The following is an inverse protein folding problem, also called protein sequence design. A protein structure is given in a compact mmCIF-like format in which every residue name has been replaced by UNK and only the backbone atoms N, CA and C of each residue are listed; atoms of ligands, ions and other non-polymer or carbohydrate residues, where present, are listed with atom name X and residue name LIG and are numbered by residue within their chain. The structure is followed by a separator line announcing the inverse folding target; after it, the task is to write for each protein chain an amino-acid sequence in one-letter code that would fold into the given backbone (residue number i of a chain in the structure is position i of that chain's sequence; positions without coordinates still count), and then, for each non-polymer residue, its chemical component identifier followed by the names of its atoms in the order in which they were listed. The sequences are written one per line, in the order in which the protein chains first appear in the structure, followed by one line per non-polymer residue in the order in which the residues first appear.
data_IF_592732008451
#
_entry.id   IF_592732008451
#
_cell.length_a   1.000
_cell.length_b   1.000
_cell.length_c   1.000
_cell.angle_alpha   90.00
_cell.angle_beta   90.00
_cell.angle_gamma   90.00
#
_symmetry.space_group_name_H-M   'P 1'
#
loop_
_entity.id
_entity.type
_entity.pdbx_description
1 polymer ?
#
# COMPACT_ATOMS: atom_id res chain seq x y z
N UNK A 1 -1.04 -4.76 -21.89
CA UNK A 1 -2.05 -3.66 -21.36
C UNK A 1 -1.37 -3.49 -20.31
N UNK A 2 -1.56 -1.65 -19.53
CA UNK A 2 -0.30 -1.35 -18.53
C UNK A 2 -0.03 -2.17 -17.16
N UNK A 3 -1.14 -2.89 -16.85
CA UNK A 3 -1.43 -3.74 -16.12
C UNK A 3 0.24 -4.65 -15.92
N UNK A 4 -0.04 -5.69 -17.21
CA UNK A 4 0.77 -6.46 -17.99
C UNK A 4 2.24 -6.45 -17.77
N UNK A 5 2.43 -4.98 -18.19
CA UNK A 5 4.12 -4.35 -18.14
C UNK A 5 4.17 -4.00 -16.67
N UNK A 6 3.39 -3.70 -16.28
CA UNK A 6 3.63 -3.58 -14.60
C UNK A 6 3.92 -4.49 -13.82
N UNK A 7 2.84 -5.70 -13.88
CA UNK A 7 3.29 -6.63 -13.04
C UNK A 7 4.38 -7.47 -13.01
N UNK A 8 4.66 -7.46 -14.73
CA UNK A 8 6.38 -8.30 -15.08
C UNK A 8 7.37 -7.25 -14.60
N UNK A 9 7.41 -6.29 -14.58
CA UNK A 9 8.53 -5.03 -14.01
C UNK A 9 8.55 -5.16 -12.56
N UNK A 10 7.29 -5.33 -11.72
CA UNK A 10 7.32 -5.66 -10.45
C UNK A 10 7.90 -6.98 -9.57
N UNK A 11 7.00 -7.91 -10.84
CA UNK A 11 7.14 -9.38 -10.51
C UNK A 11 9.19 -9.63 -10.57
N UNK A 12 9.63 -9.03 -11.97
CA UNK A 12 11.47 -9.40 -11.86
C UNK A 12 12.03 -8.40 -10.74
N UNK A 13 11.70 -7.55 -10.00
CA UNK A 13 12.24 -6.04 -8.64
C UNK A 13 12.03 -7.03 -7.76
N UNK A 14 10.86 -8.12 -7.80
CA UNK A 14 10.35 -8.62 -6.56
C UNK A 14 11.23 -10.29 -6.24
N UNK A 15 12.15 -10.72 -7.24
CA UNK A 15 12.81 -11.54 -7.50
C UNK A 15 14.17 -11.48 -6.31
N UNK A 16 14.64 -13.13 -6.04
CA UNK A 16 15.62 -13.17 -4.82
C UNK A 16 17.66 -12.43 -5.90
N UNK A 17 17.34 -12.29 -7.09
CA UNK A 17 18.07 -11.74 -7.49
C UNK A 17 18.08 -10.29 -7.97
N UNK A 18 16.93 -9.62 -8.02
CA UNK A 18 16.71 -8.25 -8.00
C UNK A 18 18.14 -7.17 -6.90
N UNK A 19 18.22 -6.57 -7.70
CA UNK A 19 18.83 -5.53 -6.76
C UNK A 19 17.84 -4.25 -6.25
N UNK A 20 17.92 -4.20 -4.69
CA UNK A 20 17.39 -3.49 -3.81
C UNK A 20 17.58 -1.62 -4.58
N UNK A 21 18.89 -1.75 -4.63
CA UNK A 21 19.51 0.08 -4.76
C UNK A 21 19.22 -0.04 -5.79
N UNK A 22 18.63 -0.61 -7.29
CA UNK A 22 18.21 -0.57 -8.66
C UNK A 22 17.01 -0.37 -8.27
N UNK A 23 16.09 -1.24 -7.69
CA UNK A 23 14.57 -0.70 -7.28
C UNK A 23 14.14 0.86 -6.73
N UNK A 24 15.12 1.12 -5.38
CA UNK A 24 14.82 2.39 -5.27
C UNK A 24 15.28 3.34 -5.95
N UNK A 25 17.04 3.28 -6.80
CA UNK A 25 17.48 4.30 -7.84
C UNK A 25 16.22 4.41 -8.95
N UNK A 26 15.84 3.16 -9.39
CA UNK A 26 15.11 3.48 -10.48
C UNK A 26 13.70 3.05 -10.73
N UNK A 27 13.64 1.49 -10.18
CA UNK A 27 12.43 0.58 -10.44
C UNK A 27 11.25 1.35 -9.90
N UNK A 28 11.09 1.84 -8.69
CA UNK A 28 9.94 3.00 -8.63
C UNK A 28 9.64 3.85 -9.67
N UNK A 29 10.31 4.71 -10.10
CA UNK A 29 10.29 5.48 -10.74
C UNK A 29 8.83 5.27 -11.93
N UNK A 30 9.64 4.00 -12.39
CA UNK A 30 8.96 3.44 -13.88
C UNK A 30 7.86 2.63 -13.08
N UNK A 31 7.80 2.11 -12.01
CA UNK A 31 6.48 1.98 -11.51
C UNK A 31 5.62 2.70 -11.50
N UNK A 32 5.94 3.64 -10.98
CA UNK A 32 4.78 5.25 -10.96
C UNK A 32 4.45 5.47 -12.35
N UNK A 33 5.32 5.76 -12.97
CA UNK A 33 5.01 5.87 -14.90
C UNK A 33 4.07 4.82 -15.13
N UNK A 34 4.15 3.64 -14.55
CA UNK A 34 3.07 2.99 -15.33
C UNK A 34 1.34 2.92 -14.64
N UNK A 35 1.75 3.11 -13.18
CA UNK A 35 0.15 3.40 -12.33
C UNK A 35 -0.42 4.82 -13.25
N UNK A 36 0.62 5.63 -13.57
CA UNK A 36 -0.61 6.97 -14.31
C UNK A 36 -0.95 6.69 -15.41
N UNK A 37 -0.72 5.60 -16.00
CA UNK A 37 -1.41 5.26 -17.43
C UNK A 37 -2.37 4.05 -17.15
N UNK A 38 -2.58 3.59 -16.28
CA UNK A 38 -3.53 2.38 -15.91
C UNK A 38 -4.64 3.64 -16.30
N UNK A 39 -5.72 2.27 -17.25
CA UNK A 39 -7.16 2.46 -17.38
C UNK A 39 -7.70 1.82 -15.60
N UNK A 40 -9.34 2.12 -15.84
CA UNK A 40 -9.88 1.16 -14.94
C UNK A 40 -10.04 -0.07 -15.22
N UNK A 41 -9.56 -0.52 -16.27
CA UNK A 41 -9.50 -2.34 -16.23
C UNK A 41 -8.06 -2.50 -15.32
N UNK A 42 -7.12 -2.02 -15.93
CA UNK A 42 -5.91 -2.24 -14.92
C UNK A 42 -5.85 -2.58 -14.00
N UNK A 43 -6.24 -0.77 -12.82
CA UNK A 43 -6.93 -1.00 -11.35
C UNK A 43 -7.38 -2.35 -11.26
N UNK A 44 -8.73 -2.52 -11.90
CA UNK A 44 -9.79 -3.97 -11.48
C UNK A 44 -8.66 -5.05 -11.34
N UNK A 45 -7.71 -5.36 -12.52
CA UNK A 45 -6.78 -6.82 -12.35
C UNK A 45 -5.57 -6.25 -10.96
N UNK A 46 -5.02 -5.24 -10.48
CA UNK A 46 -4.33 -4.76 -9.87
C UNK A 46 -4.80 -5.50 -8.24
N UNK A 47 -6.08 -4.84 -8.44
CA UNK A 47 -6.85 -5.17 -6.87
C UNK A 47 -7.17 -6.87 -7.19
N UNK A 48 -7.71 -7.58 -7.91
CA UNK A 48 -7.81 -8.76 -8.31
C UNK A 48 -6.83 -9.98 -8.08
N UNK A 49 -5.32 -9.83 -8.90
CA UNK A 49 -4.54 -10.39 -8.76
C UNK A 49 -3.61 -9.86 -7.31
N UNK A 50 -3.53 -9.01 -6.79
CA UNK A 50 -2.58 -8.32 -5.62
C UNK A 50 -2.37 -9.52 -4.35
N UNK A 51 -3.45 -10.27 -3.94
CA UNK A 51 -3.58 -11.01 -3.07
C UNK A 51 -2.73 -12.17 -2.96
N UNK A 52 -2.48 -12.42 -4.41
CA UNK A 52 -2.30 -13.89 -4.93
C UNK A 52 -0.63 -14.08 -5.29
N UNK A 53 0.16 -12.77 -5.19
CA UNK A 53 1.14 -12.03 -5.48
C UNK A 53 1.64 -12.18 -4.62
N UNK A 54 3.68 -12.42 -4.27
CA UNK A 54 4.27 -12.83 -3.34
C UNK A 54 4.98 -11.36 -2.69
N UNK A 55 4.72 -11.87 -0.99
CA UNK A 55 4.73 -10.78 -0.01
C UNK A 55 5.74 -9.15 -0.39
N UNK A 56 6.72 -9.66 -1.00
CA UNK A 56 8.20 -8.53 -1.88
C UNK A 56 7.10 -7.76 -3.03
N UNK A 57 6.32 -8.73 -3.59
CA UNK A 57 5.73 -8.09 -4.71
C UNK A 57 4.53 -6.57 -4.36
N UNK A 58 3.42 -7.40 -2.96
CA UNK A 58 2.73 -6.52 -2.50
C UNK A 58 3.39 -5.02 -1.39
N UNK A 59 4.83 -5.22 -1.26
CA UNK A 59 5.51 -4.24 -0.41
C UNK A 59 5.53 -3.52 -1.54
N UNK A 60 6.28 -3.34 -2.64
CA UNK A 60 6.85 -2.90 -3.91
C UNK A 60 5.52 -2.28 -4.73
N UNK A 61 4.65 -2.71 -4.32
CA UNK A 61 3.23 -1.99 -5.10
C UNK A 61 2.77 -1.01 -4.08
N UNK A 62 2.81 -1.12 -2.32
CA UNK A 62 2.49 -0.26 -1.61
C UNK A 62 3.42 0.79 -1.29
N UNK A 63 4.59 0.62 -1.66
CA UNK A 63 5.44 1.50 -1.97
C UNK A 63 5.19 2.55 -3.05
N UNK A 64 4.79 2.29 -4.29
CA UNK A 64 4.51 3.27 -5.28
C UNK A 64 3.49 3.83 -4.92
N UNK A 65 2.33 3.58 -4.24
CA UNK A 65 0.96 4.86 -3.70
C UNK A 65 1.67 5.61 -2.65
N UNK A 66 1.38 6.79 -3.72
CA UNK A 66 1.84 8.26 -2.93
C UNK A 66 0.85 9.53 -3.70
N UNK A 67 0.11 8.95 -4.22
CA UNK A 67 -1.10 10.18 -4.86
C UNK A 67 -2.26 10.29 -3.80
N UNK A 68 -1.90 11.49 -3.35
CA UNK A 68 -3.26 11.82 -2.48
C UNK A 68 -4.42 12.00 -3.24
N UNK A 69 -5.18 10.80 -1.92
CA UNK A 69 -6.90 11.09 -2.65
C UNK A 69 -7.24 10.00 -3.64
N UNK A 70 -6.50 9.09 -4.32
CA UNK A 70 -6.67 7.72 -4.94
C UNK A 70 -7.46 7.17 -4.05
N UNK A 71 -8.86 6.84 -4.89
CA UNK A 71 -9.74 6.03 -4.07
C UNK A 71 -9.37 4.73 -4.37
N UNK A 72 -8.50 4.60 -5.20
CA UNK A 72 -8.33 3.14 -6.50
C UNK A 72 -7.05 2.17 -5.32
N UNK A 73 -5.72 3.55 -5.13
CA UNK A 73 -4.59 3.11 -4.35
C UNK A 73 -5.20 2.67 -2.52
N UNK A 74 -6.22 3.39 -2.22
CA UNK A 74 -6.32 3.47 -0.86
C UNK A 74 -7.57 2.16 -0.84
N UNK A 75 -8.21 1.62 -2.28
CA UNK A 75 -9.13 0.57 -2.30
C UNK A 75 -7.76 -1.09 -1.58
N UNK A 76 -6.70 -0.56 -2.59
CA UNK A 76 -5.80 -1.46 -2.54
C UNK A 76 -5.11 -1.66 -0.81
N UNK A 77 -4.59 -0.65 -0.75
CA UNK A 77 -3.94 -0.90 0.60
C UNK A 77 -5.02 -1.28 1.72
N UNK A 78 -6.42 -0.81 1.79
CA UNK A 78 -7.26 -1.48 2.65
C UNK A 78 -7.51 -3.13 2.35
N UNK A 79 -7.32 -3.37 1.17
CA UNK A 79 -7.20 -5.34 0.51
C UNK A 79 -5.77 -5.90 1.46
N UNK A 80 -4.89 -4.93 1.64
CA UNK A 80 -3.10 -5.84 2.13
C UNK A 80 -3.19 -5.32 4.00
N UNK A 81 -3.91 -4.48 4.49
CA UNK A 81 -4.14 -4.01 5.74
C UNK A 81 -4.44 -4.97 6.65
N UNK A 82 -5.01 -6.41 6.36
CA UNK A 82 -5.39 -7.29 6.78
C UNK A 82 -4.05 -8.46 6.99
N UNK A 83 -2.86 -8.12 6.64
CA UNK A 83 -1.73 -8.87 6.31
C UNK A 83 -1.43 -9.22 7.88
N UNK A 84 -0.58 -10.54 7.91
CA UNK A 84 0.11 -10.62 9.67
C UNK A 84 1.44 -10.44 9.40
N UNK A 85 2.37 -9.96 7.88
CA UNK A 85 3.22 -9.58 7.69
C UNK A 85 3.44 -8.08 8.55
N UNK A 86 4.46 -7.72 9.71
CA UNK A 86 4.84 -6.87 10.32
C UNK A 86 4.72 -6.03 9.58
N UNK A 87 5.99 -5.83 8.19
CA UNK A 87 6.68 -4.71 7.58
C UNK A 87 5.32 -3.78 6.52
N UNK A 88 4.96 -5.14 6.09
CA UNK A 88 3.52 -4.73 4.91
C UNK A 88 2.93 -4.04 5.24
N UNK A 89 2.08 -4.22 7.18
CA UNK A 89 1.42 -3.94 7.60
C UNK A 89 1.95 -2.22 7.70
N UNK A 90 2.97 -2.05 8.57
CA UNK A 90 3.65 -1.02 8.46
C UNK A 90 3.39 0.23 7.52
N UNK A 91 3.85 -0.14 6.37
CA UNK A 91 4.05 0.19 4.94
C UNK A 91 2.82 1.13 4.10
N UNK A 92 2.07 -0.55 4.95
CA UNK A 92 0.15 0.58 4.66
C UNK A 92 -0.02 1.51 4.87
N UNK A 93 0.14 1.69 6.96
CA UNK A 93 -0.35 2.43 7.21
C UNK A 93 0.60 3.72 6.94
N UNK A 94 1.50 3.67 6.86
CA UNK A 94 2.47 4.80 6.10
C UNK A 94 2.01 5.36 4.87
N UNK A 95 1.75 4.65 4.13
CA UNK A 95 1.24 4.73 2.70
C UNK A 95 -0.01 5.73 2.95
N UNK A 96 -1.36 4.85 3.95
CA UNK A 96 -2.45 5.81 4.27
C UNK A 96 -2.26 7.00 4.74
N UNK A 97 -1.17 7.28 5.40
CA UNK A 97 -0.99 8.70 6.20
C UNK A 97 -0.71 10.07 5.01
N UNK A 98 -0.24 9.43 3.93
CA UNK A 98 0.02 10.25 2.82
C UNK A 98 -1.69 10.47 2.07
N UNK A 99 -2.10 9.08 1.57
CA UNK A 99 -3.39 9.29 0.89
C UNK A 99 -4.37 9.60 1.41
N UNK A 100 -4.71 9.28 3.00
CA UNK A 100 -5.84 10.10 3.61
C UNK A 100 -6.26 11.38 3.95
N UNK A 101 -7.44 11.89 3.77
CA UNK A 101 -7.54 13.23 4.28
C UNK A 101 -8.89 13.67 4.75
N UNK A 102 -9.20 14.99 4.61
CA UNK A 102 -10.64 15.16 5.24
C UNK A 102 -11.80 14.56 4.61
N UNK A 103 -11.72 14.48 3.23
CA UNK A 103 -12.24 13.91 2.53
C UNK A 103 -12.96 12.51 1.97
N UNK A 104 -11.82 11.60 2.53
CA UNK A 104 -11.92 10.19 2.86
C UNK A 104 -11.72 9.73 3.90
N UNK A 105 -11.39 10.22 5.01
CA UNK A 105 -10.98 9.54 6.34
C UNK A 105 -11.80 8.57 6.78
N UNK A 106 -13.39 8.84 6.23
CA UNK A 106 -14.57 8.13 6.75
C UNK A 106 -14.62 6.70 6.49
N UNK A 107 -13.85 6.49 5.05
CA UNK A 107 -13.71 4.89 4.60
C UNK A 107 -12.64 4.03 5.57
N UNK A 108 -11.69 4.52 6.81
CA UNK A 108 -11.20 4.01 7.65
C UNK A 108 -11.85 4.37 8.82
N UNK A 109 -12.41 5.16 9.14
CA UNK A 109 -13.78 5.64 10.36
C UNK A 109 -14.70 4.65 10.75
N UNK A 110 -15.39 4.56 9.42
CA UNK A 110 -15.99 3.30 9.03
C UNK A 110 -16.19 1.79 9.50
N UNK A 111 -14.79 1.76 9.26
CA UNK A 111 -14.61 0.02 8.71
C UNK A 111 -13.62 -0.47 10.35
N UNK A 112 -14.80 -0.63 11.26
CA UNK A 112 -14.65 -0.96 12.70
C UNK A 112 -13.55 -1.85 12.91
N UNK A 113 -13.52 -2.91 12.33
CA UNK A 113 -11.90 -4.10 12.72
C UNK A 113 -10.76 -3.62 12.23
N UNK A 114 -10.32 -2.80 11.03
CA UNK A 114 -9.52 -2.12 10.94
C UNK A 114 -9.15 -1.09 12.11
N UNK A 115 -10.11 0.14 12.75
CA UNK A 115 -10.07 0.99 13.92
C UNK A 115 -9.70 0.05 14.82
N UNK A 116 -10.30 -1.08 15.42
CA UNK A 116 -10.05 -1.90 16.22
C UNK A 116 -8.43 -2.58 16.45
N UNK A 117 -8.07 -2.62 15.19
CA UNK A 117 -6.92 -3.27 14.87
C UNK A 117 -5.83 -1.70 15.07
N UNK A 118 -5.73 -0.89 14.92
CA UNK A 118 -4.85 0.10 14.66
C UNK A 118 -5.48 0.33 16.27
N UNK A 119 -6.38 0.72 16.85
CA UNK A 119 -5.73 0.98 18.40
C UNK A 119 -5.21 0.34 19.39
N UNK A 120 -5.68 -1.61 19.26
CA UNK A 120 -4.47 -2.28 19.73
C UNK A 120 -3.30 -2.34 19.65
N UNK A 121 -2.97 -2.05 17.99
CA UNK A 121 -1.82 -1.73 17.98
C UNK A 121 -0.74 -0.64 18.71
N UNK A 122 -1.44 0.73 18.81
CA UNK A 122 -1.39 1.57 19.36
C UNK A 122 -1.27 1.71 20.63
N UNK A 123 -1.08 0.60 21.56
CA UNK A 123 -1.27 0.17 22.83
C UNK A 123 0.07 -0.08 22.74
N UNK A 124 0.66 -0.87 22.63
CA UNK A 124 1.94 -1.75 21.95
C UNK A 124 2.85 -0.29 21.95
N UNK A 125 4.10 -0.64 23.33
CA UNK A 125 4.80 0.36 23.05
C UNK A 125 6.00 0.33 22.23
N UNK A 126 5.98 0.60 20.98
CA UNK A 126 7.33 0.20 19.85
C UNK A 126 6.60 0.96 18.50
N UNK A 127 7.72 0.75 17.92
CA UNK A 127 7.74 1.45 16.60
C UNK A 127 6.19 1.20 16.02
N UNK A 128 5.64 0.11 15.36
CA UNK A 128 4.16 -0.13 14.90
C UNK A 128 2.98 1.14 15.79
N UNK A 129 3.16 0.82 17.31
CA UNK A 129 2.44 1.32 17.88
C UNK A 129 2.36 2.73 17.62
N UNK A 130 3.94 3.30 17.64
CA UNK A 130 3.94 4.86 17.24
C UNK A 130 3.21 5.22 16.09
N UNK A 131 3.43 4.27 14.80
CA UNK A 131 2.69 4.98 13.42
C UNK A 131 1.26 4.66 13.75
N UNK A 132 0.82 3.52 14.42
CA UNK A 132 -0.34 3.48 14.26
C UNK A 132 -1.01 4.76 15.07
N UNK A 133 -0.67 5.18 16.41
CA UNK A 133 -1.26 6.72 17.42
C UNK A 133 -1.05 7.64 16.46
N UNK A 134 0.30 8.19 15.15
CA UNK A 134 0.07 8.38 14.64
C UNK A 134 -1.28 8.77 13.44
N UNK A 135 -0.82 7.74 12.95
CA UNK A 135 -2.25 7.64 12.29
C UNK A 135 -3.59 7.91 12.76
N UNK A 136 -4.08 7.53 14.15
CA UNK A 136 -5.00 8.12 14.55
C UNK A 136 -5.41 9.04 15.12
N UNK A 137 -4.28 9.80 15.37
CA UNK A 137 -4.72 11.26 15.54
C UNK A 137 -5.16 11.97 14.26
N UNK A 138 -4.74 11.65 13.41
CA UNK A 138 -4.47 12.31 12.24
C UNK A 138 -6.16 12.10 11.19
N UNK A 139 -7.11 11.38 12.01
CA UNK A 139 -8.55 10.93 11.80
C UNK A 139 -9.29 11.53 12.62
N UNK A 140 -9.12 12.10 13.49
CA UNK A 140 -9.46 13.10 13.98
C UNK A 140 -10.42 14.17 13.92
#
# INVERSE_FOLDING_TARGET
MKYEEFDKLITEMSGENASDDYWYDVGVNDAMILLEKFSEIDWELLGKNIMDKSLEWQKRVVYCFEEENDAREINIILSLIETTDKELFEMCIDSLRFLINDNNKECIINNNELMKKLRKMASIDNMSGRICREFLNKLQ
#
